data_IF_071469990819
#
_entry.id   IF_071469990819
#
_cell.length_a   1.000
_cell.length_b   1.000
_cell.length_c   1.000
_cell.angle_alpha   90.00
_cell.angle_beta   90.00
_cell.angle_gamma   90.00
#
_symmetry.space_group_name_H-M   'P 1'
#
loop_
_entity.id
_entity.type
_entity.pdbx_description
1 polymer ?
#
# COMPACT_ATOMS: atom_id res chain seq x y z
N UNK A 1 -17.57 3.44 -29.32
CA UNK A 1 -16.74 2.54 -30.28
C UNK A 1 -15.24 2.65 -30.16
N UNK A 2 -14.69 3.51 -29.95
CA UNK A 2 -13.27 3.93 -29.87
C UNK A 2 -12.17 3.55 -28.56
N UNK A 3 -13.09 3.11 -27.72
CA UNK A 3 -12.61 2.00 -26.56
C UNK A 3 -12.73 0.77 -26.93
N UNK A 4 -13.61 0.54 -27.92
CA UNK A 4 -13.30 -0.93 -28.27
C UNK A 4 -12.69 -1.69 -29.38
N UNK A 5 -11.77 -0.81 -30.10
CA UNK A 5 -11.34 -0.88 -31.29
C UNK A 5 -9.80 -0.97 -30.55
N UNK A 6 -9.41 0.34 -29.59
CA UNK A 6 -8.18 0.03 -28.33
C UNK A 6 -8.39 -1.04 -28.15
N UNK A 7 -9.25 -1.68 -27.38
CA UNK A 7 -9.06 -2.96 -26.33
C UNK A 7 -8.92 -3.70 -27.50
N UNK A 8 -9.13 -3.86 -28.64
CA UNK A 8 -8.72 -5.20 -29.68
C UNK A 8 -7.88 -5.49 -30.11
N UNK A 9 -6.60 -3.73 -30.36
CA UNK A 9 -5.76 -3.90 -30.80
C UNK A 9 -4.64 -4.24 -29.60
N UNK A 10 -5.03 -3.97 -28.43
CA UNK A 10 -4.40 -4.84 -27.17
C UNK A 10 -4.53 -6.21 -27.22
N UNK A 11 -5.24 -6.45 -27.31
CA UNK A 11 -5.65 -7.83 -27.57
C UNK A 11 -4.71 -8.45 -28.87
N UNK A 12 -4.99 -7.96 -29.70
CA UNK A 12 -4.08 -8.69 -31.03
C UNK A 12 -3.27 -8.54 -30.66
N UNK A 13 -2.06 -7.21 -30.07
CA UNK A 13 -0.57 -7.02 -29.75
C UNK A 13 -0.52 -8.23 -28.31
N UNK A 14 -1.27 -8.49 -27.47
CA UNK A 14 -0.94 -9.59 -26.74
C UNK A 14 -1.10 -10.89 -27.09
N UNK A 15 -1.93 -11.49 -28.03
CA UNK A 15 -1.75 -12.43 -29.05
C UNK A 15 -0.78 -12.66 -29.84
N UNK A 16 -0.25 -11.56 -30.21
CA UNK A 16 0.91 -11.69 -31.04
C UNK A 16 1.81 -12.04 -29.96
N UNK A 17 2.26 -11.09 -29.30
CA UNK A 17 3.33 -11.62 -28.19
C UNK A 17 3.36 -13.16 -27.71
N UNK A 18 2.14 -13.02 -26.84
CA UNK A 18 2.07 -14.60 -26.66
C UNK A 18 2.61 -16.09 -27.62
N UNK A 19 1.59 -15.43 -28.86
CA UNK A 19 2.18 -17.24 -30.23
C UNK A 19 3.43 -16.86 -30.56
N UNK A 20 3.60 -15.75 -30.66
CA UNK A 20 5.49 -15.58 -31.08
C UNK A 20 6.59 -16.22 -30.11
N UNK A 21 6.16 -15.37 -29.15
CA UNK A 21 6.83 -16.31 -27.75
C UNK A 21 6.79 -18.01 -27.66
N UNK A 22 5.73 -18.28 -27.83
CA UNK A 22 5.79 -19.89 -27.83
C UNK A 22 6.07 -19.99 -29.28
N UNK A 23 6.18 -19.96 -30.17
CA UNK A 23 6.45 -20.45 -31.79
C UNK A 23 8.18 -20.10 -31.29
N UNK A 24 8.39 -19.36 -30.73
CA UNK A 24 10.27 -18.82 -31.05
C UNK A 24 10.68 -19.55 -29.91
N UNK A 25 10.61 -20.03 -28.52
CA UNK A 25 10.43 -21.34 -27.78
C UNK A 25 10.11 -22.53 -28.18
N UNK A 26 9.28 -22.78 -29.20
CA UNK A 26 9.20 -23.62 -29.80
C UNK A 26 10.62 -24.30 -30.78
N UNK A 27 10.72 -23.68 -31.75
CA UNK A 27 11.95 -23.23 -32.61
C UNK A 27 12.87 -23.77 -31.82
N UNK A 28 13.48 -22.67 -30.83
CA UNK A 28 14.57 -22.98 -30.26
C UNK A 28 14.73 -24.46 -29.66
N UNK A 29 13.46 -24.63 -28.81
CA UNK A 29 13.58 -26.33 -28.72
C UNK A 29 13.81 -27.40 -29.73
N UNK A 30 13.20 -27.33 -30.80
CA UNK A 30 13.73 -27.91 -32.02
C UNK A 30 14.94 -28.08 -32.77
N UNK A 31 15.70 -26.75 -32.56
CA UNK A 31 16.93 -26.69 -33.02
C UNK A 31 18.24 -27.36 -31.58
N UNK A 32 17.49 -27.37 -30.64
CA UNK A 32 18.64 -27.53 -29.63
C UNK A 32 18.36 -29.38 -29.74
N UNK A 33 17.52 -29.93 -29.93
CA UNK A 33 17.40 -31.45 -30.46
C UNK A 33 18.21 -32.16 -30.83
N UNK A 34 19.71 -31.39 -31.12
CA UNK A 34 20.47 -32.18 -31.96
C UNK A 34 22.29 -31.86 -31.04
N UNK A 35 21.95 -30.87 -29.82
CA UNK A 35 22.95 -31.10 -28.63
C UNK A 35 22.01 -31.24 -27.36
N UNK A 36 21.77 -32.29 -27.52
CA UNK A 36 21.24 -32.38 -25.70
C UNK A 36 21.30 -32.10 -24.62
N UNK A 37 22.80 -32.24 -24.29
CA UNK A 37 23.80 -31.80 -23.43
C UNK A 37 23.65 -30.53 -23.44
N UNK A 38 23.79 -29.18 -24.28
CA UNK A 38 23.87 -28.00 -24.73
C UNK A 38 22.27 -27.72 -24.25
N UNK A 39 21.11 -28.27 -24.58
CA UNK A 39 19.74 -27.82 -24.75
C UNK A 39 19.36 -27.70 -22.49
N UNK A 40 20.21 -28.87 -21.91
CA UNK A 40 20.02 -29.44 -20.56
C UNK A 40 20.76 -27.96 -19.78
N UNK A 41 21.80 -27.66 -20.12
CA UNK A 41 22.99 -26.35 -19.61
C UNK A 41 21.78 -25.37 -19.79
N UNK A 42 20.93 -25.36 -20.98
CA UNK A 42 20.73 -23.85 -21.13
C UNK A 42 19.04 -23.99 -20.52
N UNK A 43 18.08 -25.30 -20.69
CA UNK A 43 17.03 -25.25 -19.33
C UNK A 43 17.37 -25.08 -18.38
N UNK A 44 18.80 -25.83 -17.47
CA UNK A 44 18.57 -25.22 -16.04
C UNK A 44 18.99 -23.63 -16.09
N UNK A 45 19.81 -23.17 -16.63
CA UNK A 45 19.88 -22.06 -16.43
C UNK A 45 18.94 -21.16 -16.42
N UNK A 46 18.28 -21.10 -17.69
CA UNK A 46 17.03 -20.12 -17.45
C UNK A 46 15.66 -20.62 -16.57
N UNK A 47 15.85 -21.52 -16.08
CA UNK A 47 15.08 -22.58 -14.56
C UNK A 47 15.69 -21.77 -13.59
N UNK A 48 16.64 -21.51 -13.01
CA UNK A 48 17.69 -20.89 -12.03
C UNK A 48 17.04 -19.74 -12.06
N UNK A 49 17.63 -19.02 -13.11
CA UNK A 49 17.46 -17.41 -13.27
C UNK A 49 15.84 -17.20 -13.19
N UNK A 50 14.91 -17.80 -13.84
CA UNK A 50 13.56 -17.46 -13.72
C UNK A 50 13.23 -17.80 -12.33
N UNK A 51 13.74 -18.59 -11.03
CA UNK A 51 13.84 -19.01 -9.86
C UNK A 51 14.14 -18.01 -9.13
N UNK A 52 14.99 -17.57 -9.44
CA UNK A 52 16.12 -16.38 -8.75
C UNK A 52 14.72 -14.88 -8.63
N UNK A 53 14.74 -14.94 -10.23
CA UNK A 53 13.56 -13.94 -10.03
C UNK A 53 12.21 -13.79 -9.75
N UNK A 54 11.62 -14.89 -9.73
CA UNK A 54 10.36 -14.97 -8.83
C UNK A 54 10.88 -15.22 -7.65
N UNK A 55 11.58 -15.36 -6.72
CA UNK A 55 11.98 -15.65 -5.66
C UNK A 55 12.32 -14.30 -5.55
N UNK A 56 12.95 -13.18 -5.54
CA UNK A 56 13.08 -12.21 -5.55
C UNK A 56 11.79 -10.79 -5.81
N UNK A 57 11.45 -11.20 -6.70
CA UNK A 57 9.86 -10.91 -6.74
C UNK A 57 8.84 -11.06 -5.80
N UNK A 58 8.86 -12.47 -5.07
CA UNK A 58 8.07 -12.72 -4.07
C UNK A 58 8.57 -12.14 -2.64
N UNK A 59 9.90 -12.07 -2.54
CA UNK A 59 10.35 -11.25 -1.58
C UNK A 59 9.99 -10.15 -1.33
N UNK A 60 10.18 -9.10 -2.22
CA UNK A 60 9.82 -7.59 -2.34
C UNK A 60 8.53 -7.06 -2.05
N UNK A 61 7.08 -8.63 -2.66
CA UNK A 61 6.07 -7.80 -2.45
C UNK A 61 5.56 -8.27 -1.42
N UNK A 62 6.43 -8.97 -0.52
CA UNK A 62 5.72 -9.81 1.14
C UNK A 62 6.81 -8.16 1.89
N UNK A 63 7.61 -8.00 1.21
CA UNK A 63 8.29 -6.82 2.70
C UNK A 63 7.80 -6.00 1.82
N UNK A 64 6.84 -5.56 0.88
CA UNK A 64 5.83 -4.31 0.68
C UNK A 64 4.89 -4.55 1.77
N UNK A 65 4.30 -5.80 1.79
CA UNK A 65 2.59 -5.88 2.31
C UNK A 65 2.74 -5.39 4.03
N UNK A 66 4.47 -6.20 4.14
CA UNK A 66 4.50 -5.87 5.92
C UNK A 66 4.91 -4.45 5.97
N UNK A 67 5.61 -4.00 5.64
CA UNK A 67 6.03 -2.27 5.94
C UNK A 67 4.95 -1.33 5.81
N UNK A 68 3.70 -1.83 4.88
CA UNK A 68 2.88 -1.20 4.76
C UNK A 68 1.29 -1.70 6.11
N UNK A 69 1.39 -2.98 6.41
CA UNK A 69 1.26 -3.05 7.63
C UNK A 69 1.43 -2.29 8.57
N UNK A 70 3.00 -2.51 9.15
CA UNK A 70 3.56 -1.94 9.93
C UNK A 70 3.34 -0.14 10.31
N UNK A 71 3.02 0.22 8.97
CA UNK A 71 2.33 1.72 9.00
C UNK A 71 1.59 1.99 9.37
N UNK A 72 0.62 1.13 8.42
CA UNK A 72 -1.02 0.75 9.43
C UNK A 72 -0.80 0.78 10.86
N UNK A 73 -0.34 0.11 11.65
CA UNK A 73 -0.42 0.09 12.84
C UNK A 73 -0.11 1.18 13.83
N UNK A 74 1.42 1.83 13.31
CA UNK A 74 1.87 2.63 13.76
C UNK A 74 1.10 3.91 13.49
N UNK A 75 0.19 4.07 12.60
CA UNK A 75 -0.65 5.05 12.63
C UNK A 75 -1.92 5.24 12.93
N UNK A 76 -2.83 3.99 13.28
CA UNK A 76 -3.58 3.48 13.92
C UNK A 76 -3.50 3.91 15.94
N UNK A 77 -1.96 3.27 16.32
CA UNK A 77 -1.49 3.03 17.56
C UNK A 77 -1.96 4.88 17.71
N UNK A 78 -1.30 5.73 16.77
CA UNK A 78 -1.07 6.95 17.09
C UNK A 78 -1.95 7.51 17.27
N UNK A 79 -3.48 7.24 16.03
CA UNK A 79 -4.54 8.60 16.21
C UNK A 79 -5.27 7.20 17.71
N UNK A 80 -5.32 5.96 18.17
CA UNK A 80 -5.92 5.95 19.69
C UNK A 80 -5.19 6.37 20.48
N UNK A 81 -3.61 6.79 20.61
CA UNK A 81 -3.06 7.99 21.37
C UNK A 81 -3.58 9.14 21.61
N UNK A 82 -4.05 9.67 20.59
CA UNK A 82 -4.28 10.80 20.51
C UNK A 82 -6.04 11.10 21.25
N UNK A 83 -6.53 10.33 20.55
CA UNK A 83 -8.03 10.23 20.83
C UNK A 83 -8.41 10.07 22.75
N UNK A 84 -7.32 9.06 23.27
CA UNK A 84 -7.28 8.89 24.43
C UNK A 84 -7.06 10.12 25.27
N UNK A 85 -6.09 10.97 24.90
CA UNK A 85 -5.34 11.99 25.61
C UNK A 85 -6.63 13.10 25.40
N UNK A 86 -7.32 12.92 24.23
CA UNK A 86 -8.66 13.76 24.19
C UNK A 86 -9.54 14.08 25.08
N UNK A 87 -10.20 12.33 25.26
CA UNK A 87 -11.36 11.69 26.01
C UNK A 87 -10.28 11.83 27.40
N UNK A 88 -9.57 11.69 27.92
CA UNK A 88 -8.82 11.54 29.00
C UNK A 88 -9.16 13.25 29.91
N UNK A 89 -8.65 14.17 28.94
CA UNK A 89 -8.65 15.40 29.07
C UNK A 89 -10.01 15.87 29.19
N UNK A 90 -11.17 15.88 28.71
CA UNK A 90 -12.56 16.08 28.78
C UNK A 90 -12.90 15.11 29.72
N UNK A 91 -12.72 13.94 29.98
CA UNK A 91 -12.91 13.45 31.34
C UNK A 91 -12.69 13.97 32.71
N UNK A 92 -11.28 14.97 32.39
CA UNK A 92 -10.97 15.85 33.61
C UNK A 92 -11.32 16.84 33.61
N UNK A 93 -12.21 17.75 32.10
CA UNK A 93 -12.80 18.64 32.26
C UNK A 93 -14.02 19.08 33.37
N UNK A 94 -14.83 17.81 33.11
CA UNK A 94 -15.90 17.49 33.39
C UNK A 94 -16.05 16.82 34.91
N UNK A 95 -14.69 16.61 35.52
CA UNK A 95 -14.94 16.30 36.87
C UNK A 95 -14.29 17.45 37.51
N UNK A 96 -13.92 18.39 37.01
CA UNK A 96 -13.38 19.75 37.41
C UNK A 96 -14.43 20.64 37.42
N UNK A 97 -14.55 21.61 38.70
CA UNK A 97 -15.92 22.44 39.10
C UNK A 97 -16.05 23.35 37.99
N UNK A 98 -14.51 24.24 37.26
CA UNK A 98 -14.59 24.84 36.94
C UNK A 98 -12.95 24.97 35.54
N UNK A 99 -13.85 25.35 33.96
CA UNK A 99 -12.68 25.39 33.02
C UNK A 99 -11.57 26.41 33.01
N UNK A 100 -9.83 26.00 33.22
CA UNK A 100 -9.20 27.04 33.35
C UNK A 100 -8.66 27.84 31.94
N UNK A 101 -8.04 28.67 31.65
CA UNK A 101 -7.04 29.20 30.66
C UNK A 101 -6.59 28.05 30.08
N UNK A 102 -5.85 26.92 30.54
CA UNK A 102 -4.58 25.87 30.09
C UNK A 102 -5.51 25.39 29.83
N UNK A 103 -6.39 24.88 30.09
CA UNK A 103 -7.79 23.64 29.42
C UNK A 103 -8.27 24.12 28.15
N UNK A 104 -8.37 25.85 28.05
CA UNK A 104 -8.64 26.20 26.04
C UNK A 104 -7.03 26.02 25.35
N UNK A 105 -5.74 26.41 25.76
CA UNK A 105 -4.97 26.14 25.52
C UNK A 105 -4.78 24.88 25.52
N UNK A 106 -4.21 23.82 26.27
CA UNK A 106 -4.47 22.61 25.81
C UNK A 106 -5.47 22.07 24.75
N UNK A 107 -6.90 22.35 25.07
CA UNK A 107 -7.99 21.80 23.52
C UNK A 107 -7.43 22.70 22.56
N UNK A 108 -6.36 23.39 22.15
CA UNK A 108 -5.96 24.12 20.71
C UNK A 108 -4.81 23.68 20.67
N UNK A 109 -3.85 22.89 21.67
CA UNK A 109 -2.95 21.80 21.11
C UNK A 109 -3.27 20.94 20.26
N UNK A 110 -4.64 19.91 20.93
CA UNK A 110 -5.20 18.85 20.99
C UNK A 110 -5.89 18.94 18.97
N UNK A 111 -6.63 20.39 19.28
CA UNK A 111 -6.47 20.66 17.39
C UNK A 111 -5.44 20.36 17.06
N UNK A 112 -4.22 20.77 17.23
CA UNK A 112 -3.04 20.27 16.08
C UNK A 112 -2.47 18.90 15.95
N UNK A 113 -2.90 18.34 17.31
CA UNK A 113 -2.57 16.68 17.15
C UNK A 113 -3.87 16.39 16.54
N UNK A 114 -5.29 16.63 16.61
CA UNK A 114 -5.97 15.95 15.93
C UNK A 114 -5.78 16.33 14.35
N UNK A 115 -5.91 17.19 13.55
CA UNK A 115 -4.99 17.83 12.19
C UNK A 115 -4.38 16.55 11.99
N UNK A 116 -2.86 15.92 12.62
CA UNK A 116 -2.62 14.92 11.83
C UNK A 116 -2.95 13.64 11.74
N UNK A 117 -4.40 13.21 12.43
CA UNK A 117 -4.74 11.98 12.74
C UNK A 117 -6.37 11.74 11.83
N UNK A 118 -7.17 12.89 12.39
CA UNK A 118 -8.37 12.96 12.26
C UNK A 118 -9.07 13.16 10.52
N UNK A 119 -10.27 13.29 9.96
CA UNK A 119 -10.41 13.33 8.72
C UNK A 119 -10.98 14.81 8.43
N UNK A 120 -11.13 15.82 7.71
CA UNK A 120 -11.66 17.28 7.23
C UNK A 120 -12.90 17.11 8.47
N UNK A 121 -14.13 16.40 8.36
CA UNK A 121 -14.89 16.21 9.10
C UNK A 121 -15.11 15.77 10.52
N UNK A 122 -14.08 15.64 10.86
CA UNK A 122 -13.83 15.84 12.32
C UNK A 122 -13.77 17.01 13.18
N UNK A 123 -12.51 17.37 12.27
CA UNK A 123 -11.89 18.70 12.61
C UNK A 123 -12.83 20.07 12.54
N UNK A 124 -13.83 19.87 11.71
CA UNK A 124 -15.03 20.89 11.49
C UNK A 124 -15.70 20.77 12.32
N UNK A 125 -16.02 19.38 13.21
CA UNK A 125 -17.05 19.06 14.27
C UNK A 125 -16.03 19.80 15.52
N UNK A 126 -14.76 19.45 15.48
CA UNK A 126 -14.19 19.59 16.52
C UNK A 126 -13.84 21.11 17.22
N UNK A 127 -14.05 22.34 15.93
CA UNK A 127 -13.39 23.53 16.05
C UNK A 127 -14.94 24.17 16.30
N UNK A 128 -16.20 23.53 15.71
CA UNK A 128 -17.55 24.08 16.40
C UNK A 128 -17.52 23.63 17.59
N UNK A 129 -17.28 22.80 18.05
CA UNK A 129 -16.59 22.51 19.58
C UNK A 129 -16.16 23.19 20.73
N UNK A 130 -15.48 23.70 20.22
CA UNK A 130 -14.09 24.68 20.62
C UNK A 130 -15.10 26.63 20.74
N UNK A 131 -15.40 26.48 19.85
CA UNK A 131 -16.53 27.93 19.45
C UNK A 131 -17.56 28.14 20.61
N UNK A 132 -18.02 27.08 20.93
CA UNK A 132 -19.32 26.89 22.00
C UNK A 132 -18.90 26.55 23.25
N UNK A 133 -17.56 25.95 23.67
CA UNK A 133 -16.73 26.07 25.08
C UNK A 133 -16.05 27.08 25.64
#
# INVERSE_FOLDING_TARGET
MKTFRENLIYLSLTATVVVGGYAFLRYAYRVMDQMPFTQEIVLIILGTVATVLITAMLLNKQTEVELKKEQSIKFIELKSEIYMDFISHMEQLMLDKAVTEQDHVRLQFLTHKLAMVASPAVLEQYQQFLEVF
#
